data_IF_651539630763
#
_entry.id   IF_651539630763
#
_cell.length_a   1.000
_cell.length_b   1.000
_cell.length_c   1.000
_cell.angle_alpha   90.00
_cell.angle_beta   90.00
_cell.angle_gamma   90.00
#
_symmetry.space_group_name_H-M   'P 1'
#
loop_
_entity.id
_entity.type
_entity.pdbx_description
1 polymer ?
#
# COMPACT_ATOMS: atom_id res chain seq x y z
N UNK A 1 -14.16 22.74 25.87
CA UNK A 1 -13.96 22.96 24.37
C UNK A 1 -12.48 23.74 23.90
N UNK A 2 -12.73 25.03 24.02
CA UNK A 2 -10.85 25.70 23.85
C UNK A 2 -9.90 24.87 24.48
N UNK A 3 -9.97 24.85 25.85
CA UNK A 3 -8.78 24.56 26.14
C UNK A 3 -8.28 22.84 25.50
N UNK A 4 -8.99 22.05 25.27
CA UNK A 4 -9.00 20.52 24.51
C UNK A 4 -8.60 21.16 23.28
N UNK A 5 -8.90 22.17 22.55
CA UNK A 5 -8.85 21.87 20.66
C UNK A 5 -7.35 23.09 21.12
N UNK A 6 -6.62 23.92 22.08
CA UNK A 6 -5.52 23.96 21.99
C UNK A 6 -4.63 23.02 22.43
N UNK A 7 -4.86 22.20 23.16
CA UNK A 7 -4.03 21.12 23.23
C UNK A 7 -3.64 20.32 22.23
N UNK A 8 -4.59 20.07 21.16
CA UNK A 8 -4.68 19.59 19.92
C UNK A 8 -3.92 20.28 19.21
N UNK A 9 -4.07 21.38 18.94
CA UNK A 9 -3.06 22.59 17.91
C UNK A 9 -1.40 22.27 18.71
N UNK A 10 -1.54 22.08 19.84
CA UNK A 10 0.21 22.22 20.02
C UNK A 10 0.67 20.66 19.54
N UNK A 11 -0.37 19.26 20.21
CA UNK A 11 0.31 18.30 19.87
C UNK A 11 0.34 17.65 18.35
N UNK A 12 -0.62 18.45 17.63
CA UNK A 12 0.06 18.66 15.91
C UNK A 12 0.91 19.86 15.64
N UNK A 13 1.46 20.16 16.10
CA UNK A 13 2.44 21.59 15.48
C UNK A 13 1.39 22.36 14.59
N UNK A 14 0.57 23.10 14.92
CA UNK A 14 -0.05 23.47 14.47
C UNK A 14 -0.43 25.20 14.99
N UNK A 15 0.62 25.37 15.50
CA UNK A 15 0.20 26.73 16.14
C UNK A 15 0.87 27.90 14.88
N UNK A 16 -0.38 28.82 14.55
CA UNK A 16 -0.37 29.63 13.16
C UNK A 16 0.65 30.93 13.50
N UNK A 17 1.00 30.78 15.17
CA UNK A 17 2.17 31.85 15.72
C UNK A 17 3.29 31.89 15.56
N UNK A 18 3.47 30.59 14.78
CA UNK A 18 5.33 30.16 14.95
C UNK A 18 5.73 29.62 13.61
N UNK A 19 6.75 30.46 13.02
CA UNK A 19 7.08 30.93 11.57
C UNK A 19 7.47 28.97 11.55
N UNK A 20 8.26 28.31 12.31
CA UNK A 20 8.86 27.07 11.86
C UNK A 20 7.82 26.35 12.90
N UNK A 21 6.92 25.66 12.22
CA UNK A 21 5.87 24.46 12.93
C UNK A 21 6.55 23.29 13.35
N UNK A 22 6.65 22.64 14.26
CA UNK A 22 7.33 21.05 14.51
C UNK A 22 6.34 20.21 14.05
N UNK A 23 6.98 19.30 13.16
CA UNK A 23 6.44 18.18 12.65
C UNK A 23 5.53 17.57 13.58
N UNK A 24 3.99 16.84 13.08
CA UNK A 24 2.61 16.24 13.25
C UNK A 24 3.02 15.33 14.25
N UNK A 25 3.13 15.21 15.94
CA UNK A 25 3.18 13.89 16.24
C UNK A 25 1.89 12.95 16.85
N UNK A 26 1.95 12.28 15.65
CA UNK A 26 0.18 11.37 15.29
C UNK A 26 0.06 10.63 16.78
N UNK A 27 1.09 9.86 17.20
CA UNK A 27 0.94 9.21 19.00
C UNK A 27 0.49 10.09 19.60
N UNK A 28 0.67 11.90 19.99
CA UNK A 28 0.37 12.19 20.92
C UNK A 28 -0.85 13.09 20.30
N UNK A 29 -1.01 13.33 19.67
CA UNK A 29 -2.22 13.61 18.74
C UNK A 29 -3.57 12.49 19.40
N UNK A 30 -3.58 11.38 18.84
CA UNK A 30 -4.13 9.84 18.39
C UNK A 30 -4.46 9.68 20.31
N UNK A 31 -3.10 9.97 21.49
CA UNK A 31 -3.75 9.58 22.71
C UNK A 31 -4.68 10.88 23.09
N UNK A 32 -4.45 12.02 22.63
CA UNK A 32 -5.42 13.43 23.15
C UNK A 32 -6.66 13.04 23.11
N UNK A 33 -6.78 12.64 21.77
CA UNK A 33 -8.58 12.23 21.07
C UNK A 33 -9.18 11.25 21.23
N UNK A 34 -8.14 10.60 22.01
CA UNK A 34 -8.53 9.54 22.63
C UNK A 34 -8.92 9.22 23.86
N UNK A 35 -8.32 10.51 24.70
CA UNK A 35 -8.71 10.49 26.32
C UNK A 35 -10.09 11.77 25.88
N UNK A 36 -9.87 12.41 25.18
CA UNK A 36 -11.06 13.43 24.53
C UNK A 36 -12.20 12.74 24.80
N UNK A 37 -12.22 11.44 23.72
CA UNK A 37 -13.64 11.02 22.97
C UNK A 37 -14.09 9.71 24.45
N UNK A 38 -12.96 9.76 25.22
CA UNK A 38 -13.18 8.73 26.79
C UNK A 38 -14.16 10.14 27.52
N UNK A 39 -13.99 11.09 27.24
CA UNK A 39 -14.74 12.58 28.36
C UNK A 39 -16.12 12.88 27.61
N UNK A 40 -16.85 12.17 26.13
CA UNK A 40 -17.77 12.62 25.47
C UNK A 40 -17.16 13.48 24.81
N UNK A 41 -16.21 14.37 24.17
CA UNK A 41 -15.98 15.33 23.11
C UNK A 41 -15.80 14.73 21.98
N UNK A 42 -16.37 15.44 21.31
CA UNK A 42 -16.96 14.72 19.68
C UNK A 42 -15.91 15.69 19.09
N UNK A 43 -14.85 14.69 18.00
CA UNK A 43 -13.99 14.97 17.17
C UNK A 43 -14.77 14.19 15.85
N UNK A 44 -15.19 15.46 14.76
CA UNK A 44 -16.03 15.65 13.67
C UNK A 44 -14.43 15.29 12.61
N UNK A 45 -14.94 15.04 11.20
CA UNK A 45 -13.86 14.57 10.29
C UNK A 45 -13.56 16.34 10.27
N UNK A 46 -12.25 16.36 9.46
CA UNK A 46 -12.35 17.22 8.45
C UNK A 46 -13.22 17.88 7.33
N UNK A 47 -13.41 18.92 7.17
CA UNK A 47 -14.10 19.39 6.31
C UNK A 47 -13.18 20.14 5.50
N UNK A 48 -13.35 20.12 4.03
CA UNK A 48 -12.37 21.26 3.27
C UNK A 48 -12.98 22.40 3.20
N UNK A 49 -14.19 23.29 3.39
CA UNK A 49 -14.39 24.44 3.53
C UNK A 49 -14.25 25.21 5.13
N UNK A 50 -14.31 24.29 6.18
CA UNK A 50 -14.81 24.35 6.91
C UNK A 50 -12.96 24.63 8.35
N UNK A 51 -12.68 23.42 8.15
CA UNK A 51 -11.53 23.08 8.82
C UNK A 51 -10.80 23.79 8.50
N UNK A 52 -9.78 24.59 9.48
CA UNK A 52 -8.30 25.12 9.41
C UNK A 52 -7.34 24.86 9.67
N UNK A 53 -5.47 25.08 9.71
CA UNK A 53 -4.42 24.86 9.55
C UNK A 53 -4.31 23.92 10.84
N UNK A 54 -4.77 24.29 12.16
CA UNK A 54 -5.22 23.54 13.41
C UNK A 54 -6.63 23.13 13.53
N UNK A 55 -6.50 22.55 14.83
CA UNK A 55 -7.97 21.86 14.72
C UNK A 55 -8.97 23.30 15.63
N UNK A 56 -10.09 23.24 14.93
CA UNK A 56 -10.89 24.34 15.29
C UNK A 56 -12.32 23.86 15.93
N UNK A 57 -12.91 24.78 17.34
CA UNK A 57 -13.67 24.49 18.13
C UNK A 57 -14.92 25.06 17.38
N UNK A 58 -16.00 23.98 17.13
CA UNK A 58 -17.17 23.77 16.83
C UNK A 58 -18.00 24.17 17.86
N UNK A 59 -18.77 25.36 18.82
CA UNK A 59 -19.27 25.32 19.76
C UNK A 59 -20.46 25.40 19.93
N UNK A 60 -21.41 25.52 18.93
CA UNK A 60 -22.38 25.20 18.09
C UNK A 60 -23.15 24.00 18.10
N UNK A 61 -22.25 22.98 17.46
CA UNK A 61 -21.92 21.41 17.13
C UNK A 61 -21.95 20.73 18.77
N UNK A 62 -20.96 21.42 19.32
CA UNK A 62 -20.14 20.91 20.79
C UNK A 62 -19.63 19.61 20.02
N UNK A 63 -18.48 19.88 19.17
CA UNK A 63 -17.52 19.13 18.43
C UNK A 63 -16.08 20.27 18.13
N UNK A 64 -15.31 19.16 17.77
CA UNK A 64 -14.24 19.96 17.32
C UNK A 64 -13.75 19.48 16.44
N UNK A 65 -13.75 20.30 14.99
CA UNK A 65 -13.28 20.04 13.73
C UNK A 65 -11.44 19.31 13.77
N UNK A 66 -11.20 18.22 12.89
CA UNK A 66 -10.22 17.89 12.73
C UNK A 66 -9.59 19.12 11.62
N UNK A 67 -7.86 18.96 11.97
CA UNK A 67 -6.71 20.05 11.35
C UNK A 67 -6.33 19.19 10.10
N UNK A 68 -6.63 19.89 9.29
CA UNK A 68 -5.96 19.70 7.94
C UNK A 68 -4.41 19.45 7.89
N UNK A 69 -3.40 20.05 8.52
CA UNK A 69 -2.29 19.78 8.79
C UNK A 69 -2.37 18.41 9.43
N UNK A 70 -2.86 17.69 10.65
CA UNK A 70 -2.76 16.36 10.90
C UNK A 70 -3.54 15.54 10.55
N UNK A 71 -3.64 15.63 8.84
CA UNK A 71 -3.84 14.19 7.64
C UNK A 71 -2.42 14.30 7.27
N UNK A 72 -2.46 12.85 7.43
CA UNK A 72 -1.45 12.02 7.33
C UNK A 72 -1.07 12.36 6.00
N UNK A 73 0.32 12.80 5.56
CA UNK A 73 0.55 12.68 4.17
C UNK A 73 0.11 14.05 3.20
N UNK A 74 -0.36 15.26 3.72
CA UNK A 74 -0.62 16.61 3.38
C UNK A 74 0.22 17.95 4.19
N UNK A 75 0.89 17.94 3.18
CA UNK A 75 2.08 19.02 4.38
C UNK A 75 1.79 20.63 4.00
N UNK A 76 2.76 21.44 5.13
CA UNK A 76 1.95 22.76 5.29
C UNK A 76 1.50 23.68 4.02
N UNK A 77 2.40 23.49 3.48
CA UNK A 77 2.26 24.31 1.80
C UNK A 77 1.06 23.71 1.09
N UNK A 78 0.33 22.73 1.08
CA UNK A 78 -0.86 22.49 0.22
C UNK A 78 -1.97 22.87 1.42
N UNK A 79 -1.77 22.38 2.55
CA UNK A 79 -2.74 22.93 3.80
C UNK A 79 -3.15 24.47 3.42
N UNK A 80 -2.15 25.03 3.61
CA UNK A 80 -2.47 27.17 3.18
C UNK A 80 -3.05 27.54 1.96
N UNK A 81 -2.68 26.39 0.93
CA UNK A 81 -2.98 26.78 -0.36
C UNK A 81 -4.52 26.04 -0.77
N UNK A 82 -4.74 25.22 -0.69
CA UNK A 82 -6.40 24.67 -0.33
C UNK A 82 -7.18 26.03 0.83
N UNK A 83 -6.47 26.44 1.97
CA UNK A 83 -6.85 27.44 2.86
C UNK A 83 -7.16 28.83 1.66
N UNK A 84 -6.46 29.17 0.99
CA UNK A 84 -6.35 30.37 0.05
C UNK A 84 -7.31 30.69 -0.72
N UNK A 85 -7.47 28.82 -1.27
CA UNK A 85 -8.55 29.06 -2.71
C UNK A 85 -9.69 28.53 -2.27
N UNK A 86 -10.26 28.86 -0.46
CA UNK A 86 -11.72 28.51 0.08
C UNK A 86 -12.45 29.86 -0.29
N UNK A 87 -13.66 29.70 -0.87
CA UNK A 87 -14.44 28.43 -0.74
C UNK A 87 -14.56 27.69 -1.81
N UNK A 88 -15.24 26.11 -1.98
CA UNK A 88 -15.31 25.20 -2.55
C UNK A 88 -16.68 25.08 -2.88
N UNK A 89 -16.99 24.86 -3.84
CA UNK A 89 -18.31 24.88 -4.59
C UNK A 89 -19.30 23.72 -5.08
N UNK A 90 -17.99 22.71 -5.72
CA UNK A 90 -18.43 21.14 -5.81
C UNK A 90 -17.26 20.75 -5.90
N UNK A 91 -17.04 19.27 -6.01
CA UNK A 91 -15.71 18.47 -6.44
C UNK A 91 -15.10 18.91 -7.62
N UNK A 92 -16.16 19.19 -9.09
CA UNK A 92 -15.39 19.63 -9.68
C UNK A 92 -14.48 21.36 -10.21
N UNK A 93 -15.10 21.96 -9.61
CA UNK A 93 -14.78 23.32 -8.78
C UNK A 93 -12.92 23.12 -7.98
N UNK A 94 -13.03 21.88 -7.13
CA UNK A 94 -11.88 21.63 -6.23
C UNK A 94 -11.01 21.20 -7.35
N UNK A 95 -11.35 19.94 -8.15
CA UNK A 95 -10.31 19.53 -9.11
C UNK A 95 -9.90 20.23 -10.10
N UNK A 96 -10.98 21.39 -10.56
CA UNK A 96 -10.50 22.15 -11.34
C UNK A 96 -9.31 23.26 -10.89
N UNK A 97 -9.28 23.54 -9.68
CA UNK A 97 -8.12 24.36 -9.32
C UNK A 97 -7.22 24.12 -8.35
N UNK A 98 -7.31 22.83 -7.75
CA UNK A 98 -6.33 22.21 -7.04
C UNK A 98 -5.38 20.99 -7.94
N UNK A 99 -6.05 20.12 -8.55
CA UNK A 99 -5.80 18.75 -8.80
C UNK A 99 -5.32 19.36 -10.47
N UNK A 100 -5.95 19.85 -11.17
CA UNK A 100 -5.48 20.20 -12.68
C UNK A 100 -4.21 21.01 -13.01
N UNK A 101 -4.24 22.01 -11.50
CA UNK A 101 -3.21 22.72 -11.65
C UNK A 101 -2.08 22.46 -10.62
N UNK A 102 -2.09 21.34 -10.14
CA UNK A 102 -1.09 19.80 -9.70
C UNK A 102 -0.97 20.67 -8.37
N UNK A 103 -1.87 21.64 -7.72
CA UNK A 103 -1.12 22.00 -6.75
C UNK A 103 -1.16 20.55 -5.46
N UNK A 104 -2.23 19.91 -5.60
CA UNK A 104 -2.76 19.00 -4.87
C UNK A 104 -2.18 17.68 -5.56
N UNK A 105 -1.13 16.61 -5.30
CA UNK A 105 -1.09 15.29 -5.80
C UNK A 105 -2.09 14.54 -5.64
N UNK A 106 -2.25 13.09 -6.64
CA UNK A 106 -2.58 12.23 -6.43
C UNK A 106 -2.94 11.46 -5.21
N UNK A 107 -1.46 11.49 -4.85
CA UNK A 107 -1.66 10.44 -3.42
C UNK A 107 -2.24 11.84 -2.02
N UNK A 108 -2.00 12.89 -2.19
CA UNK A 108 -2.52 13.84 -1.48
C UNK A 108 -4.22 13.84 -1.39
N UNK A 109 -4.51 13.97 -2.49
CA UNK A 109 -5.92 13.85 -3.29
C UNK A 109 -6.74 12.38 -2.41
N UNK A 110 -6.41 11.25 -2.86
CA UNK A 110 -6.66 9.95 -1.83
C UNK A 110 -6.57 9.92 -0.55
N UNK A 111 -5.76 10.92 0.43
CA UNK A 111 -5.89 10.77 2.09
C UNK A 111 -6.81 12.23 2.18
N UNK A 112 -6.87 13.11 1.65
CA UNK A 112 -7.82 14.13 1.25
C UNK A 112 -9.80 13.03 0.93
N UNK A 113 -9.63 12.31 0.99
CA UNK A 113 -10.78 11.62 0.36
C UNK A 113 -11.11 10.92 1.23
N UNK A 114 -10.04 10.08 1.99
CA UNK A 114 -10.20 8.77 2.98
C UNK A 114 -9.72 9.97 4.26
N UNK A 115 -9.62 10.92 4.99
CA UNK A 115 -10.36 11.56 5.81
C UNK A 115 -11.52 12.13 5.69
N UNK A 116 -12.17 12.06 4.50
CA UNK A 116 -13.37 12.43 4.50
C UNK A 116 -13.76 14.04 4.54
N UNK A 117 -12.73 14.89 3.83
CA UNK A 117 -12.94 16.33 3.55
C UNK A 117 -14.24 17.00 2.72
N UNK A 118 -15.08 15.68 1.91
CA UNK A 118 -15.77 15.98 0.81
C UNK A 118 -17.33 15.23 1.23
N UNK A 119 -17.07 15.11 2.52
CA UNK A 119 -18.65 14.20 3.19
C UNK A 119 -19.87 15.14 2.84
N UNK A 120 -19.64 16.91 2.87
CA UNK A 120 -20.16 17.96 2.70
C UNK A 120 -20.35 18.56 1.32
N UNK A 121 -19.34 18.71 0.62
CA UNK A 121 -19.43 18.93 -0.61
C UNK A 121 -19.79 18.03 -1.70
N UNK A 122 -19.59 16.81 -1.69
CA UNK A 122 -19.80 15.98 -2.92
C UNK A 122 -21.05 14.47 -2.53
N UNK A 123 -20.10 13.86 -1.18
CA UNK A 123 -20.88 12.78 -1.13
C UNK A 123 -20.62 11.89 0.49
N UNK A 124 -22.01 11.71 1.12
CA UNK A 124 -20.87 10.87 2.19
C UNK A 124 -20.65 9.99 2.35
N UNK A 125 -21.01 9.08 1.25
CA UNK A 125 -20.12 7.84 1.03
C UNK A 125 -18.81 8.24 0.21
N UNK A 126 -17.64 8.37 1.16
CA UNK A 126 -16.39 8.58 0.75
C UNK A 126 -16.14 7.46 -0.28
N UNK A 127 -16.45 6.80 -0.66
CA UNK A 127 -16.32 5.23 -1.62
C UNK A 127 -16.78 5.56 -2.58
N UNK A 128 -18.10 6.53 -2.58
CA UNK A 128 -18.26 7.00 -4.04
C UNK A 128 -17.60 7.91 -4.58
N UNK A 129 -17.45 9.31 -3.54
CA UNK A 129 -15.95 9.93 -4.21
C UNK A 129 -14.94 9.51 -4.44
N UNK A 130 -14.33 8.42 -3.91
CA UNK A 130 -12.83 7.59 -4.12
C UNK A 130 -13.03 6.83 -5.50
N UNK A 131 -13.96 6.46 -5.64
CA UNK A 131 -14.73 5.87 -6.97
C UNK A 131 -14.59 6.50 -8.25
N UNK A 132 -15.02 7.72 -8.30
CA UNK A 132 -15.11 8.83 -9.19
C UNK A 132 -14.04 9.15 -9.37
N UNK A 133 -13.14 9.52 -8.17
CA UNK A 133 -11.65 9.96 -8.65
C UNK A 133 -11.10 9.08 -8.94
N UNK A 134 -10.64 8.03 -8.37
CA UNK A 134 -10.15 7.11 -9.46
C UNK A 134 -10.63 6.65 -11.13
N UNK A 135 -11.57 6.81 -11.14
CA UNK A 135 -12.16 6.91 -12.46
C UNK A 135 -12.56 8.26 -13.69
N UNK A 136 -11.87 9.05 -12.88
CA UNK A 136 -11.68 10.16 -13.98
C UNK A 136 -10.43 10.86 -13.70
N UNK A 137 -9.67 10.38 -13.03
CA UNK A 137 -8.59 11.47 -12.54
C UNK A 137 -7.27 10.47 -12.33
N UNK A 138 -7.07 8.98 -12.20
CA UNK A 138 -6.46 8.16 -12.22
C UNK A 138 -6.09 7.37 -13.27
N UNK A 139 -7.03 7.01 -13.49
CA UNK A 139 -7.03 5.73 -14.60
C UNK A 139 -7.48 6.40 -15.97
N UNK A 140 -6.39 6.10 -16.76
CA UNK A 140 -6.97 6.38 -18.36
C UNK A 140 -7.76 5.43 -18.84
N UNK A 141 -8.89 5.46 -19.18
CA UNK A 141 -10.33 5.20 -19.67
C UNK A 141 -9.53 5.06 -20.90
N UNK A 142 -9.76 3.63 -21.72
CA UNK A 142 -9.40 3.18 -23.28
C UNK A 142 -10.91 3.44 -23.60
N UNK A 143 -11.32 4.41 -24.79
CA UNK A 143 -12.23 4.80 -25.69
C UNK A 143 -12.26 3.26 -26.55
N UNK A 144 -10.88 2.75 -27.10
CA UNK A 144 -10.78 2.07 -28.17
C UNK A 144 -9.73 0.98 -27.41
N UNK A 145 -9.90 -0.55 -27.98
CA UNK A 145 -8.65 -0.82 -27.53
C UNK A 145 -7.61 -1.18 -29.13
N UNK A 146 -6.47 -1.26 -28.79
CA UNK A 146 -5.46 -1.85 -29.65
C UNK A 146 -4.44 -2.13 -28.66
N UNK A 147 -3.37 -3.11 -29.84
CA UNK A 147 -1.94 -3.72 -29.20
C UNK A 147 -1.35 -2.86 -28.40
N UNK A 148 -1.42 -1.40 -28.39
CA UNK A 148 -0.95 -0.95 -27.61
C UNK A 148 -0.60 -1.11 -25.96
N UNK A 149 -2.08 -1.68 -25.81
CA UNK A 149 -3.31 -2.24 -24.36
C UNK A 149 -2.46 -3.82 -23.99
N UNK A 150 -2.23 -4.01 -25.14
CA UNK A 150 -1.79 -6.03 -24.87
C UNK A 150 -1.40 -6.27 -23.77
N UNK A 151 -0.03 -6.20 -23.24
CA UNK A 151 0.53 -6.73 -22.21
C UNK A 151 -0.26 -5.93 -20.94
N UNK A 152 -0.93 -5.00 -21.13
CA UNK A 152 -1.82 -4.87 -19.64
C UNK A 152 -2.80 -5.68 -19.71
N UNK A 153 -3.45 -6.32 -20.81
CA UNK A 153 -4.52 -7.15 -21.07
C UNK A 153 -4.45 -8.69 -20.94
N UNK A 154 -3.37 -8.73 -21.09
CA UNK A 154 -2.99 -10.43 -21.10
C UNK A 154 -2.06 -10.26 -19.15
N UNK A 155 -1.68 -9.09 -18.81
CA UNK A 155 -1.76 -9.25 -17.30
C UNK A 155 -2.91 -9.13 -16.32
N UNK A 156 -4.46 -8.41 -17.17
CA UNK A 156 -5.34 -8.56 -16.55
C UNK A 156 -6.10 -10.04 -16.81
N UNK A 157 -5.91 -10.39 -17.94
CA UNK A 157 -6.35 -11.97 -18.41
C UNK A 157 -5.98 -13.26 -17.38
N UNK A 158 -4.30 -13.02 -16.97
CA UNK A 158 -4.15 -13.84 -16.01
C UNK A 158 -4.86 -13.66 -14.09
N UNK A 159 -5.42 -12.87 -13.97
CA UNK A 159 -6.07 -12.50 -12.90
C UNK A 159 -7.60 -12.27 -12.79
N UNK A 160 -8.45 -11.90 -13.97
CA UNK A 160 -9.59 -12.14 -14.12
C UNK A 160 -9.89 -13.11 -15.17
N UNK A 161 -9.40 -13.55 -16.13
CA UNK A 161 -10.06 -14.44 -16.96
C UNK A 161 -10.92 -13.81 -18.05
N UNK A 162 -10.63 -12.25 -18.64
CA UNK A 162 -11.76 -11.52 -19.23
C UNK A 162 -11.40 -11.78 -20.99
N UNK A 163 -10.35 -12.40 -21.14
CA UNK A 163 -10.72 -12.70 -22.91
C UNK A 163 -11.04 -14.17 -23.25
N UNK A 164 -11.62 -14.20 -23.93
CA UNK A 164 -12.39 -15.29 -24.80
C UNK A 164 -10.86 -16.39 -24.98
N UNK A 165 -11.52 -17.89 -24.63
CA UNK A 165 -10.75 -18.80 -24.84
C UNK A 165 -11.02 -18.74 -26.17
N UNK A 166 -11.67 -18.22 -27.08
CA UNK A 166 -11.10 -18.42 -28.57
C UNK A 166 -10.16 -17.83 -29.65
N UNK A 167 -9.61 -16.72 -28.62
CA UNK A 167 -8.94 -15.70 -28.67
C UNK A 167 -7.73 -16.25 -28.24
N UNK A 168 -7.13 -17.39 -27.60
CA UNK A 168 -5.98 -18.07 -27.12
C UNK A 168 -4.85 -18.05 -28.77
N UNK A 169 -5.39 -18.62 -29.48
CA UNK A 169 -5.04 -18.68 -31.09
C UNK A 169 -4.29 -17.47 -31.84
N UNK A 170 -5.14 -16.81 -31.89
CA UNK A 170 -4.37 -14.82 -32.14
C UNK A 170 -3.62 -14.82 -31.12
N UNK A 171 -3.48 -14.68 -29.56
CA UNK A 171 -2.85 -14.29 -28.77
C UNK A 171 -1.42 -15.32 -29.04
N UNK A 172 -1.09 -16.43 -29.53
CA UNK A 172 -0.36 -17.20 -29.69
C UNK A 172 0.74 -16.43 -30.65
N UNK A 173 0.05 -16.02 -32.01
CA UNK A 173 0.29 -15.75 -33.46
C UNK A 173 0.69 -13.91 -32.62
N UNK A 174 0.48 -13.84 -32.21
CA UNK A 174 0.89 -12.16 -31.35
C UNK A 174 2.92 -12.71 -31.12
N UNK A 175 2.75 -13.43 -29.74
CA UNK A 175 3.70 -13.82 -29.16
C UNK A 175 4.98 -14.54 -30.59
N UNK A 176 4.32 -15.75 -31.38
CA UNK A 176 5.04 -15.66 -32.35
C UNK A 176 5.75 -14.72 -33.13
N UNK A 177 5.01 -13.92 -33.95
CA UNK A 177 5.47 -12.74 -34.25
C UNK A 177 6.93 -11.52 -33.30
N UNK A 178 6.28 -11.70 -32.65
CA UNK A 178 7.52 -10.53 -31.39
C UNK A 178 8.73 -11.59 -31.31
N UNK A 179 8.53 -12.96 -31.13
CA UNK A 179 9.61 -14.12 -31.04
C UNK A 179 10.53 -14.14 -32.46
N UNK A 180 9.61 -14.34 -33.35
CA UNK A 180 10.35 -14.48 -34.72
C UNK A 180 11.52 -13.10 -35.63
N UNK A 181 10.91 -11.86 -35.27
CA UNK A 181 11.52 -10.31 -35.46
C UNK A 181 12.49 -9.93 -34.43
N UNK A 182 12.65 -10.75 -33.57
CA UNK A 182 13.71 -10.07 -33.18
C UNK A 182 15.41 -10.77 -33.53
N UNK A 183 15.62 -9.19 -33.21
CA UNK A 183 17.38 -8.84 -33.98
C UNK A 183 18.38 -10.80 -34.06
N UNK A 184 18.06 -11.09 -33.09
CA UNK A 184 18.90 -12.27 -33.28
C UNK A 184 18.68 -13.21 -34.57
N UNK A 185 17.28 -13.14 -34.67
CA UNK A 185 16.86 -13.98 -35.99
C UNK A 185 17.53 -12.79 -37.22
N UNK A 186 17.54 -11.78 -37.19
CA UNK A 186 18.00 -11.49 -38.78
C UNK A 186 18.74 -11.61 -39.37
N UNK A 187 18.75 -12.15 -40.80
CA UNK A 187 19.70 -13.05 -41.47
C UNK A 187 20.16 -11.88 -42.43
N UNK A 188 19.46 -11.41 -43.14
CA UNK A 188 19.81 -10.32 -43.84
C UNK A 188 18.99 -9.11 -44.50
N UNK A 189 19.66 -7.83 -44.87
CA UNK A 189 18.36 -7.06 -44.93
C UNK A 189 18.36 -7.18 -46.71
N UNK A 190 17.37 -7.40 -47.22
CA UNK A 190 17.17 -7.55 -48.78
C UNK A 190 16.80 -6.36 -49.55
N UNK A 191 17.13 -5.70 -50.34
CA UNK A 191 17.01 -4.98 -51.33
C UNK A 191 16.42 -5.68 -52.20
N UNK A 192 15.17 -4.89 -52.86
CA UNK A 192 14.25 -5.41 -54.29
C UNK A 192 15.47 -4.86 -55.35
N UNK A 193 16.00 -5.79 -56.19
CA UNK A 193 17.00 -5.64 -57.40
C UNK A 193 16.12 -4.35 -58.33
N UNK A 194 14.70 -4.21 -58.55
CA UNK A 194 13.95 -3.98 -59.36
C UNK A 194 13.59 -2.58 -58.62
N UNK A 195 14.07 -2.19 -57.60
CA UNK A 195 13.82 -0.73 -56.98
C UNK A 195 14.65 0.18 -57.93
N UNK A 196 13.68 1.12 -58.77
CA UNK A 196 14.57 2.45 -59.38
C UNK A 196 15.26 3.22 -58.32
N UNK A 197 15.24 3.44 -57.39
CA UNK A 197 15.93 4.37 -56.18
C UNK A 197 17.45 3.77 -56.05
N UNK A 198 18.49 4.96 -56.41
CA UNK A 198 19.87 4.65 -56.54
C UNK A 198 20.10 4.19 -55.14
N UNK A 199 19.89 4.63 -53.58
CA UNK A 199 19.66 4.02 -52.63
C UNK A 199 18.71 4.22 -51.78
N UNK A 200 18.21 3.14 -52.05
CA UNK A 200 16.72 2.94 -50.47
C UNK A 200 16.95 3.93 -49.50
N UNK A 201 16.22 5.09 -48.82
CA UNK A 201 15.99 5.74 -47.54
C UNK A 201 15.79 4.70 -46.62
N UNK A 202 16.82 4.58 -45.59
CA UNK A 202 16.36 3.64 -44.08
C UNK A 202 14.92 3.17 -43.99
N UNK A 203 14.91 2.39 -44.35
CA UNK A 203 13.47 1.78 -43.43
C UNK A 203 12.96 1.17 -44.95
N UNK A 204 13.45 1.06 -45.76
CA UNK A 204 12.75 0.75 -47.53
C UNK A 204 13.26 -0.62 -47.52
N UNK A 205 14.02 -1.68 -47.30
CA UNK A 205 14.61 -2.56 -47.20
C UNK A 205 13.67 -3.62 -46.89
N UNK A 206 13.51 -4.80 -47.14
CA UNK A 206 12.70 -5.82 -46.61
C UNK A 206 13.56 -6.50 -45.62
N UNK A 207 13.23 -6.84 -44.35
CA UNK A 207 14.09 -8.10 -43.54
C UNK A 207 13.58 -9.33 -43.76
N UNK A 208 14.79 -9.89 -44.04
CA UNK A 208 14.75 -11.95 -43.70
C UNK A 208 14.93 -11.86 -42.36
N UNK A 209 13.93 -13.16 -42.22
CA UNK A 209 14.71 -13.71 -40.51
C UNK A 209 14.70 -15.37 -41.07
N UNK A 210 16.12 -15.66 -40.34
CA UNK A 210 16.20 -16.86 -40.26
C UNK A 210 15.88 -17.51 -38.85
N UNK A 211 14.81 -18.91 -39.39
CA UNK A 211 14.05 -19.71 -38.29
C UNK A 211 15.04 -20.40 -37.78
N UNK A 212 14.87 -20.33 -36.21
CA UNK A 212 15.30 -21.58 -35.61
C UNK A 212 14.32 -22.92 -35.25
N UNK A 213 15.12 -24.20 -35.12
CA UNK A 213 13.48 -25.74 -35.03
C UNK A 213 12.72 -25.05 -34.61
N UNK A 214 12.37 -24.72 -32.90
CA UNK A 214 11.11 -24.26 -32.17
C UNK A 214 10.24 -23.18 -33.24
N UNK A 215 10.84 -22.08 -33.75
CA UNK A 215 9.80 -21.18 -34.92
C UNK A 215 9.11 -22.12 -35.87
N UNK A 216 10.50 -23.57 -36.65
CA UNK A 216 9.98 -23.61 -38.00
C UNK A 216 8.95 -25.04 -37.32
N UNK A 217 7.98 -25.35 -36.46
CA UNK A 217 7.32 -26.53 -35.82
C UNK A 217 5.93 -25.41 -35.99
N UNK A 218 6.03 -24.42 -35.18
CA UNK A 218 5.22 -23.49 -35.67
C UNK A 218 4.69 -22.92 -36.80
N UNK A 219 5.82 -22.36 -37.86
CA UNK A 219 5.94 -21.71 -38.74
C UNK A 219 5.05 -23.09 -39.65
N UNK A 220 5.81 -23.92 -40.07
CA UNK A 220 4.97 -25.15 -40.77
C UNK A 220 3.38 -25.20 -40.53
N UNK A 221 3.12 -25.75 -39.28
CA UNK A 221 2.06 -25.68 -38.59
C UNK A 221 0.92 -24.78 -39.25
N UNK A 222 0.92 -23.63 -39.12
CA UNK A 222 0.45 -22.10 -39.07
C UNK A 222 0.22 -22.04 -40.12
N UNK A 223 1.88 -21.03 -40.93
CA UNK A 223 1.83 -20.21 -41.63
C UNK A 223 2.34 -21.51 -42.79
N UNK A 224 1.56 -22.51 -43.66
CA UNK A 224 1.82 -23.12 -44.38
C UNK A 224 1.80 -22.88 -46.24
N UNK A 225 0.66 -21.74 -45.88
CA UNK A 225 0.78 -20.83 -47.67
C UNK A 225 1.74 -19.61 -47.91
N UNK A 226 3.08 -19.38 -46.41
CA UNK A 226 4.04 -18.58 -46.44
C UNK A 226 4.93 -18.95 -47.25
N UNK A 227 5.24 -18.09 -47.98
CA UNK A 227 6.75 -18.71 -49.24
C UNK A 227 7.90 -18.28 -48.18
N UNK A 228 8.66 -19.48 -48.29
CA UNK A 228 9.68 -19.26 -47.39
C UNK A 228 10.79 -19.28 -49.14
N UNK A 229 11.59 -17.70 -48.18
CA UNK A 229 12.09 -17.18 -49.47
C UNK A 229 13.39 -17.69 -49.40
N UNK A 230 13.91 -18.59 -48.45
CA UNK A 230 15.28 -18.73 -48.67
C UNK A 230 15.31 -20.34 -47.82
N UNK A 231 15.98 -21.51 -48.12
CA UNK A 231 16.26 -22.54 -47.05
C UNK A 231 18.14 -22.57 -47.02
N UNK A 232 18.53 -22.69 -46.09
CA UNK A 232 20.03 -22.41 -45.46
C UNK A 232 20.36 -23.21 -44.55
N UNK A 233 20.92 -24.08 -45.24
CA UNK A 233 21.14 -25.81 -44.70
C UNK A 233 19.43 -26.37 -44.45
N UNK A 234 19.39 -26.36 -43.16
CA UNK A 234 17.81 -27.16 -42.68
C UNK A 234 17.12 -25.99 -42.06
N UNK A 235 17.14 -24.87 -42.38
CA UNK A 235 17.16 -23.35 -41.80
C UNK A 235 15.86 -22.93 -43.00
N UNK A 236 14.59 -22.46 -42.02
CA UNK A 236 13.75 -21.64 -43.37
C UNK A 236 14.29 -20.03 -42.52
N UNK A 237 14.33 -19.38 -44.12
CA UNK A 237 14.49 -17.81 -44.11
C UNK A 237 12.75 -17.33 -44.48
N UNK A 238 12.52 -16.52 -44.17
CA UNK A 238 11.26 -15.57 -43.90
C UNK A 238 11.10 -14.80 -44.68
N UNK A 239 10.74 -13.73 -45.59
CA UNK A 239 10.58 -11.97 -45.48
C UNK A 239 9.71 -11.81 -44.77
N UNK A 240 10.16 -10.71 -44.22
CA UNK A 240 8.98 -10.20 -42.99
C UNK A 240 8.11 -9.44 -43.63
N UNK A 241 8.20 -8.77 -44.62
CA UNK A 241 6.43 -7.87 -44.93
C UNK A 241 5.56 -9.16 -45.93
N UNK A 242 5.93 -10.65 -46.85
CA UNK A 242 5.36 -11.26 -46.30
C UNK A 242 4.55 -12.24 -45.21
N UNK A 243 5.12 -12.43 -44.40
CA UNK A 243 5.07 -12.87 -42.99
C UNK A 243 3.98 -11.94 -42.32
N UNK A 244 4.13 -10.71 -42.01
CA UNK A 244 3.39 -9.90 -41.52
C UNK A 244 2.37 -10.00 -42.01
N UNK A 245 2.51 -9.91 -43.32
CA UNK A 245 0.93 -10.19 -43.90
C UNK A 245 -0.46 -10.56 -43.83
N UNK A 246 0.56 -11.97 -43.54
CA UNK A 246 -0.43 -13.31 -43.26
C UNK A 246 -0.81 -13.49 -41.60
N UNK A 247 0.19 -12.93 -41.29
CA UNK A 247 0.00 -13.12 -39.35
C UNK A 247 -1.18 -12.09 -39.11
N UNK A 248 -0.85 -11.00 -39.51
CA UNK A 248 -2.16 -9.77 -39.81
C UNK A 248 -3.19 -10.17 -39.41
N UNK A 249 -3.56 -10.95 -40.74
CA UNK A 249 -5.07 -12.11 -40.86
C UNK A 249 -5.63 -13.09 -39.79
N UNK A 250 -4.44 -13.75 -39.67
CA UNK A 250 -4.37 -14.43 -37.89
C UNK A 250 -5.04 -13.82 -36.45
N UNK A 251 -4.21 -12.54 -36.51
CA UNK A 251 -4.49 -11.30 -35.75
C UNK A 251 -6.04 -10.82 -35.53
N UNK A 252 -6.15 -11.13 -37.32
CA UNK A 252 -8.11 -10.49 -37.12
C UNK A 252 -8.44 -10.45 -35.68
N UNK A 253 -9.23 -11.76 -35.59
CA UNK A 253 -9.95 -11.97 -34.43
C UNK A 253 -10.14 -11.12 -33.25
N UNK A 254 -8.63 -11.13 -32.37
CA UNK A 254 -8.33 -10.37 -31.48
C UNK A 254 -8.55 -9.00 -31.73
N UNK A 255 -7.95 -8.31 -33.07
CA UNK A 255 -8.33 -7.16 -33.16
C UNK A 255 -9.81 -6.57 -33.28
N UNK A 256 -10.96 -8.04 -34.10
CA UNK A 256 -12.07 -7.22 -34.13
C UNK A 256 -12.71 -7.41 -32.63
N UNK A 257 -12.38 -8.47 -31.44
CA UNK A 257 -12.44 -8.13 -30.22
C UNK A 257 -12.57 -6.92 -29.67
N UNK A 258 -11.28 -6.18 -29.64
CA UNK A 258 -10.58 -4.75 -29.46
C UNK A 258 -11.73 -3.64 -29.43
N UNK A 259 -12.59 -4.26 -31.08
CA UNK A 259 -13.42 -3.39 -31.38
C UNK A 259 -14.83 -3.30 -30.51
N UNK A 260 -14.96 -4.44 -29.82
CA UNK A 260 -16.30 -4.52 -29.00
C UNK A 260 -16.21 -3.76 -27.92
N UNK A 261 -17.52 -3.07 -27.26
CA UNK A 261 -17.77 -2.57 -26.09
C UNK A 261 -17.45 -3.30 -24.83
N UNK A 262 -17.83 -4.74 -25.14
CA UNK A 262 -17.47 -5.71 -24.16
C UNK A 262 -15.98 -5.52 -23.51
N UNK A 263 -15.22 -5.75 -24.52
CA UNK A 263 -13.75 -5.79 -24.37
C UNK A 263 -13.32 -4.58 -23.56
N UNK A 264 -13.47 -2.87 -24.42
CA UNK A 264 -13.39 -2.09 -23.53
C UNK A 264 -13.89 -2.00 -22.26
N UNK A 265 -15.29 -2.36 -21.95
CA UNK A 265 -15.55 -2.08 -20.75
C UNK A 265 -14.62 -3.32 -20.10
N UNK A 266 -14.92 -4.50 -19.86
CA UNK A 266 -13.54 -5.18 -19.44
C UNK A 266 -12.56 -4.73 -18.29
N UNK A 267 -11.44 -4.45 -19.92
CA UNK A 267 -10.25 -3.64 -19.38
C UNK A 267 -10.56 -2.27 -18.64
N UNK A 268 -11.55 -1.62 -18.92
CA UNK A 268 -11.36 -0.50 -18.10
C UNK A 268 -11.92 -0.79 -16.61
N UNK A 269 -12.40 -1.52 -16.50
CA UNK A 269 -13.30 -2.19 -15.03
C UNK A 269 -12.12 -2.80 -14.52
N UNK A 270 -11.04 -4.06 -15.37
CA UNK A 270 -9.83 -4.14 -14.49
C UNK A 270 -8.74 -2.82 -13.83
N UNK A 271 -8.98 -2.15 -15.06
CA UNK A 271 -7.99 -1.04 -14.41
C UNK A 271 -8.36 -0.56 -13.10
N UNK A 272 -9.69 -0.14 -12.76
CA UNK A 272 -10.61 0.87 -12.31
C UNK A 272 -9.97 -0.55 -10.68
N UNK A 273 -10.63 -1.57 -10.84
CA UNK A 273 -10.21 -2.98 -10.08
C UNK A 273 -8.60 -3.03 -9.09
N UNK A 274 -7.71 -2.79 -10.52
CA UNK A 274 -6.28 -2.88 -9.62
C UNK A 274 -6.42 -1.22 -9.17
N UNK A 275 -6.48 -0.45 -9.47
CA UNK A 275 -6.49 0.86 -9.07
C UNK A 275 -7.15 1.02 -7.76
N UNK A 276 -8.10 0.50 -7.22
CA UNK A 276 -9.16 0.21 -6.29
C UNK A 276 -8.51 -0.61 -5.34
N UNK A 277 -7.35 -1.45 -5.25
CA UNK A 277 -6.77 -2.51 -4.73
C UNK A 277 -5.36 -1.65 -4.53
N UNK A 278 -5.11 -0.95 -5.21
CA UNK A 278 -3.62 -0.22 -4.27
C UNK A 278 -4.21 0.90 -3.89
N UNK A 279 -4.98 1.59 -4.09
CA UNK A 279 -5.60 2.71 -2.94
C UNK A 279 -6.68 2.80 -2.24
N UNK A 280 -7.69 2.26 -2.39
CA UNK A 280 -8.88 2.51 -1.91
C UNK A 280 -9.55 0.98 -1.31
N UNK A 281 -8.39 -0.11 -0.91
CA UNK A 281 -9.10 -1.20 -0.57
C UNK A 281 -9.12 -1.21 1.04
N UNK A 282 -10.19 -1.28 1.82
CA UNK A 282 -10.03 -1.50 3.58
C UNK A 282 -11.64 -1.02 3.63
N UNK A 283 -12.12 -1.17 5.02
CA UNK A 283 -13.04 -0.30 5.77
C UNK A 283 -12.69 0.82 5.62
N UNK A 284 -13.84 1.82 6.15
CA UNK A 284 -13.92 2.76 6.51
C UNK A 284 -13.20 3.26 7.32
N UNK A 285 -12.84 2.48 8.52
CA UNK A 285 -12.13 2.33 9.53
C UNK A 285 -10.90 2.72 9.27
N UNK A 286 -10.02 1.69 8.46
CA UNK A 286 -8.89 1.01 7.69
C UNK A 286 -8.42 2.82 7.14
N UNK A 287 -9.49 3.25 6.44
CA UNK A 287 -9.18 5.06 5.81
C UNK A 287 -8.82 5.69 6.90
N UNK A 288 -10.11 6.00 7.82
CA UNK A 288 -9.39 6.53 8.94
C UNK A 288 -8.10 6.56 9.71
N UNK A 289 -8.07 5.88 9.83
CA UNK A 289 -6.50 4.93 10.26
C UNK A 289 -5.28 5.33 9.32
N UNK A 290 -5.45 5.13 8.07
CA UNK A 290 -4.60 5.88 7.14
C UNK A 290 -4.18 7.03 7.13
N UNK A 291 -5.41 8.05 7.09
CA UNK A 291 -5.62 9.16 6.93
C UNK A 291 -5.55 10.14 8.04
N UNK A 292 -6.62 9.50 9.25
CA UNK A 292 -6.53 10.52 10.50
C UNK A 292 -4.76 10.33 11.61
N UNK A 293 -4.98 8.79 11.45
CA UNK A 293 -4.39 7.85 12.41
C UNK A 293 -5.34 8.31 13.62
N UNK A 294 -6.54 8.13 13.51
CA UNK A 294 -7.35 7.76 14.65
C UNK A 294 -8.69 6.85 14.15
N UNK A 295 -9.31 6.63 14.86
CA UNK A 295 -10.68 5.86 14.36
C UNK A 295 -12.06 6.58 15.23
N UNK A 296 -12.68 6.87 13.80
CA UNK A 296 -14.41 7.66 14.33
C UNK A 296 -15.08 6.81 14.72
N UNK A 297 -15.01 5.36 13.60
CA UNK A 297 -15.96 4.64 13.61
C UNK A 297 -15.15 3.23 13.99
N UNK A 298 -16.17 2.08 14.55
CA UNK A 298 -15.69 1.13 15.54
C UNK A 298 -14.33 0.50 14.81
N UNK A 299 -12.96 0.44 16.08
CA UNK A 299 -11.88 0.09 16.22
C UNK A 299 -11.86 -1.38 14.84
N UNK A 300 -11.33 -1.47 14.22
CA UNK A 300 -10.94 -2.62 13.34
C UNK A 300 -10.35 -4.39 13.77
N UNK A 301 -10.54 -3.60 15.13
CA UNK A 301 -9.94 -5.19 16.20
C UNK A 301 -11.07 -5.48 17.33
N UNK A 302 -12.13 -4.39 17.10
CA UNK A 302 -13.18 -4.67 17.93
C UNK A 302 -14.14 -5.93 18.11
N UNK A 303 -14.28 -6.93 17.45
CA UNK A 303 -14.69 -8.39 16.81
C UNK A 303 -13.88 -9.54 17.15
N UNK A 304 -12.28 -8.94 17.51
CA UNK A 304 -11.33 -9.94 17.87
C UNK A 304 -11.74 -10.76 19.19
N UNK A 305 -11.35 -11.99 19.00
CA UNK A 305 -12.19 -13.30 20.11
C UNK A 305 -10.68 -13.24 20.71
N UNK A 306 -10.80 -12.08 21.86
CA UNK A 306 -9.48 -11.60 23.19
C UNK A 306 -9.24 -12.87 23.70
N UNK A 307 -10.16 -13.84 24.08
CA UNK A 307 -10.61 -14.99 24.99
C UNK A 307 -8.94 -15.86 24.15
N UNK A 308 -9.56 -16.21 23.47
CA UNK A 308 -8.57 -17.51 22.45
C UNK A 308 -7.21 -16.48 22.07
N UNK A 309 -7.12 -15.73 21.73
CA UNK A 309 -5.62 -14.74 21.77
C UNK A 309 -5.36 -14.22 23.11
N UNK A 310 -5.63 -14.44 24.38
CA UNK A 310 -5.09 -14.05 25.38
C UNK A 310 -4.88 -12.38 25.62
N UNK A 311 -5.72 -11.72 24.86
CA UNK A 311 -5.84 -10.24 24.76
C UNK A 311 -6.20 -9.55 25.95
N UNK A 312 -5.77 -8.78 26.65
CA UNK A 312 -6.42 -8.08 27.43
C UNK A 312 -6.42 -6.58 27.42
N UNK A 313 -7.17 -5.91 28.07
CA UNK A 313 -7.86 -4.47 28.53
C UNK A 313 -5.82 -3.88 29.35
N UNK A 314 -5.40 -3.15 28.49
CA UNK A 314 -4.19 -2.26 29.36
C UNK A 314 -4.76 -1.38 30.57
N UNK A 315 -5.32 -0.67 30.47
CA UNK A 315 -6.42 -0.12 30.94
C UNK A 315 -6.67 -0.77 32.78
N UNK A 316 -7.25 -2.12 32.34
CA UNK A 316 -7.48 -2.90 33.87
C UNK A 316 -6.37 -3.57 34.34
N UNK A 317 -4.96 -3.49 33.73
CA UNK A 317 -3.79 -4.47 34.41
C UNK A 317 -3.25 -3.41 35.42
N UNK A 318 -2.49 -3.87 36.57
CA UNK A 318 -2.17 -3.14 37.37
C UNK A 318 -1.09 -2.20 37.30
N UNK A 319 -0.89 -1.10 38.04
CA UNK A 319 0.29 -0.32 37.05
C UNK A 319 1.53 -1.07 37.61
N UNK A 320 1.79 -1.73 38.84
CA UNK A 320 3.03 -2.81 39.06
C UNK A 320 2.73 -4.27 38.63
N UNK A 321 3.34 -4.86 38.03
CA UNK A 321 2.95 -5.98 37.18
C UNK A 321 3.15 -7.17 38.47
N UNK A 322 2.27 -7.92 38.24
CA UNK A 322 1.56 -9.09 38.90
C UNK A 322 2.92 -10.31 38.99
N UNK A 323 3.69 -10.70 40.29
CA UNK A 323 4.78 -11.35 40.56
C UNK A 323 3.70 -12.86 40.07
N UNK A 324 4.41 -13.96 39.33
CA UNK A 324 3.66 -15.52 39.39
C UNK A 324 4.76 -16.12 39.84
N UNK A 325 6.37 -16.20 39.92
CA UNK A 325 6.90 -16.82 40.14
C UNK A 325 8.23 -16.14 40.63
N UNK A 326 9.62 -17.29 41.24
CA UNK A 326 10.97 -16.06 41.24
C UNK A 326 11.77 -17.24 40.31
N UNK A 327 13.03 -16.52 39.86
CA UNK A 327 13.97 -17.19 39.18
C UNK A 327 15.25 -16.76 40.06
N UNK A 328 16.29 -17.39 39.89
CA UNK A 328 17.68 -16.92 40.31
C UNK A 328 18.76 -17.13 39.25
N UNK A 329 19.42 -15.50 38.83
CA UNK A 329 20.63 -15.48 37.98
C UNK A 329 21.93 -14.84 38.58
N UNK A 330 22.61 -15.65 37.91
CA UNK A 330 24.10 -15.45 38.93
C UNK A 330 24.28 -13.36 38.00
N UNK A 331 24.62 -12.79 38.92
CA UNK A 331 24.70 -11.43 38.14
C UNK A 331 25.90 -10.79 39.09
N UNK A 332 27.15 -10.32 38.03
CA UNK A 332 28.57 -9.47 38.62
C UNK A 332 28.23 -8.54 39.03
N UNK A 333 28.20 -8.51 40.51
CA UNK A 333 28.33 -7.36 41.39
C UNK A 333 29.39 -6.62 41.73
N UNK A 334 29.82 -5.32 41.88
CA UNK A 334 30.92 -4.53 41.96
C UNK A 334 30.66 -4.46 44.09
N UNK A 335 31.69 -4.88 44.52
CA UNK A 335 31.31 -4.87 46.34
C UNK A 335 33.17 -4.46 46.43
N UNK A 336 33.10 -3.18 47.09
CA UNK A 336 34.70 -2.36 47.33
C UNK A 336 35.78 -2.36 46.06
N UNK A 337 35.04 -2.17 44.79
CA UNK A 337 36.06 -2.09 43.67
C UNK A 337 36.70 -3.44 42.85
N UNK A 338 36.21 -4.59 43.54
CA UNK A 338 35.85 -6.04 42.99
C UNK A 338 34.87 -6.67 42.68
N UNK A 339 35.24 -7.33 41.67
CA UNK A 339 33.79 -8.35 40.20
C UNK A 339 33.61 -9.47 41.33
N UNK A 340 32.40 -9.57 42.16
CA UNK A 340 31.93 -10.72 42.92
C UNK A 340 30.59 -11.30 41.42
N UNK A 341 30.51 -12.78 41.80
CA UNK A 341 29.73 -13.52 40.94
C UNK A 341 28.57 -13.44 41.94
N UNK A 342 27.79 -13.00 42.22
CA UNK A 342 25.97 -13.11 43.28
C UNK A 342 25.34 -14.13 42.78
N UNK A 343 24.44 -14.61 43.37
CA UNK A 343 23.62 -14.97 43.05
C UNK A 343 22.13 -14.24 43.51
N UNK A 344 21.33 -13.75 42.58
CA UNK A 344 20.44 -12.98 42.64
C UNK A 344 18.96 -13.11 42.57
N UNK A 345 17.53 -13.37 43.12
CA UNK A 345 16.81 -13.36 42.72
C UNK A 345 16.11 -12.22 42.01
N UNK A 346 14.99 -12.73 40.76
CA UNK A 346 14.54 -12.05 40.15
C UNK A 346 12.92 -12.45 39.99
N UNK A 347 12.03 -11.24 40.14
CA UNK A 347 10.55 -11.79 39.98
C UNK A 347 10.23 -12.01 38.64
N UNK A 348 9.51 -12.87 38.21
CA UNK A 348 8.31 -13.67 37.20
C UNK A 348 7.35 -12.97 37.28
N UNK A 349 7.18 -12.16 36.22
CA UNK A 349 5.68 -11.57 35.88
C UNK A 349 4.82 -12.50 35.43
N UNK A 350 3.61 -11.93 35.22
CA UNK A 350 2.85 -12.68 34.67
C UNK A 350 2.89 -11.87 33.04
N UNK A 351 2.39 -12.84 32.11
CA UNK A 351 2.52 -12.39 30.28
C UNK A 351 0.82 -11.96 30.02
N UNK A 352 1.15 -11.61 29.67
CA UNK A 352 0.02 -10.76 29.07
C UNK A 352 -0.40 -10.54 27.48
N UNK A 353 -1.44 -10.39 26.58
CA UNK A 353 -1.33 -9.87 25.17
C UNK A 353 -2.12 -8.64 25.49
N UNK A 354 -1.61 -7.47 24.44
CA UNK A 354 -1.94 -6.54 23.23
C UNK A 354 -2.28 -6.49 21.92
N UNK A 355 -3.27 -6.38 21.78
CA UNK A 355 -4.07 -6.38 20.18
C UNK A 355 -4.20 -4.33 20.28
N UNK A 356 -3.70 -4.63 18.94
CA UNK A 356 -3.80 -2.86 18.14
C UNK A 356 -3.37 -2.56 17.06
N UNK A 357 -3.48 -1.13 16.51
CA UNK A 357 -2.94 -1.14 15.13
C UNK A 357 -2.01 0.21 15.60
N UNK A 358 -0.57 0.14 15.09
CA UNK A 358 0.73 0.74 15.22
C UNK A 358 -0.08 2.01 14.55
N UNK A 359 0.10 3.20 15.69
CA UNK A 359 -0.13 4.65 14.86
C UNK A 359 1.36 5.58 14.58
N UNK A 360 1.99 5.31 15.65
CA UNK A 360 3.69 6.10 15.49
C UNK A 360 4.51 4.93 16.34
N UNK A 361 5.61 5.24 15.81
CA UNK A 361 6.95 4.67 16.36
C UNK A 361 8.53 6.10 16.82
N UNK A 362 8.83 5.46 17.91
CA UNK A 362 10.13 6.50 18.68
C UNK A 362 11.21 5.25 18.63
N UNK A 363 12.12 5.27 17.10
CA UNK A 363 12.95 4.40 17.38
C UNK A 363 14.29 4.88 18.01
N UNK A 364 14.57 6.17 18.98
CA UNK A 364 15.76 6.17 19.79
C UNK A 364 15.19 5.59 21.34
N UNK A 365 13.79 5.35 21.04
CA UNK A 365 13.70 4.83 22.17
C UNK A 365 12.59 3.43 22.42
N UNK A 366 12.97 3.13 21.16
CA UNK A 366 12.36 1.15 20.88
C UNK A 366 10.45 1.84 21.38
N UNK A 367 10.16 2.52 21.12
CA UNK A 367 8.98 2.66 21.94
C UNK A 367 7.82 2.82 20.58
N UNK A 368 6.36 1.93 20.60
CA UNK A 368 5.44 1.94 19.55
C UNK A 368 4.11 3.16 20.49
N UNK A 369 3.15 3.94 19.95
CA UNK A 369 1.90 3.98 20.26
C UNK A 369 1.22 3.36 19.40
N UNK A 370 0.92 2.44 20.28
CA UNK A 370 -0.58 1.33 20.14
C UNK A 370 -1.88 1.24 20.26
N UNK A 371 -2.59 1.76 18.99
CA UNK A 371 -4.14 2.06 19.34
C UNK A 371 -4.87 0.58 19.58
N UNK A 372 -4.82 0.28 20.60
CA UNK A 372 -6.14 -0.70 21.51
C UNK A 372 -7.67 -0.03 21.07
N UNK A 373 -8.36 -1.15 21.44
CA UNK A 373 -9.77 -0.70 21.19
C UNK A 373 -10.22 -0.28 22.40
N UNK A 374 -9.43 0.00 23.52
CA UNK A 374 -9.44 1.20 25.01
C UNK A 374 -8.70 2.66 24.79
N UNK A 375 -8.00 2.29 24.32
CA UNK A 375 -7.31 3.52 23.96
C UNK A 375 -5.97 3.62 23.50
N UNK A 376 -4.93 4.32 23.46
CA UNK A 376 -3.67 4.52 22.99
C UNK A 376 -2.83 4.00 24.25
N UNK A 377 -1.81 3.07 24.20
CA UNK A 377 -1.15 2.65 24.77
C UNK A 377 0.52 2.74 23.93
N UNK A 378 1.72 3.09 25.09
CA UNK A 378 3.11 2.78 24.61
C UNK A 378 3.37 1.76 25.41
N UNK A 379 4.27 1.44 24.05
CA UNK A 379 4.54 -0.19 23.92
C UNK A 379 6.09 0.24 23.95
N UNK A 380 6.91 -0.47 24.77
CA UNK A 380 8.62 -0.29 25.28
C UNK A 380 9.18 -1.72 24.58
N UNK A 381 10.05 -2.08 23.76
CA UNK A 381 11.06 -2.79 23.02
C UNK A 381 12.27 -2.74 23.78
N UNK A 382 12.95 -3.74 23.73
CA UNK A 382 14.18 -4.18 24.01
C UNK A 382 14.64 -4.26 22.54
N UNK A 383 15.86 -3.06 22.50
CA UNK A 383 16.59 -2.68 21.27
C UNK A 383 16.58 -3.56 20.42
N UNK A 384 16.97 -5.07 20.16
CA UNK A 384 17.24 -6.13 19.67
C UNK A 384 15.54 -7.10 18.93
N UNK A 385 15.07 -6.50 19.71
CA UNK A 385 13.61 -6.62 19.44
C UNK A 385 13.00 -6.07 18.68
N UNK A 386 12.79 -4.27 18.82
CA UNK A 386 12.37 -3.35 18.30
C UNK A 386 13.06 -3.60 16.97
N UNK A 387 14.48 -3.71 16.89
CA UNK A 387 14.88 -3.43 14.94
C UNK A 387 14.34 -4.78 14.36
N UNK A 388 14.55 -6.33 15.11
CA UNK A 388 14.04 -7.23 14.14
C UNK A 388 12.63 -6.92 13.71
N UNK A 389 11.75 -6.15 14.31
CA UNK A 389 10.29 -5.82 14.04
C UNK A 389 9.93 -5.08 12.62
N UNK A 390 11.02 -3.79 13.24
CA UNK A 390 11.16 -2.82 12.57
C UNK A 390 11.60 -2.56 11.04
N UNK A 391 12.59 -3.72 11.04
CA UNK A 391 13.29 -3.61 9.66
C UNK A 391 12.63 -3.98 8.47
N UNK A 392 12.57 -3.54 7.56
CA UNK A 392 12.59 -3.68 6.08
C UNK A 392 13.28 -4.70 5.53
N UNK A 393 12.87 -5.77 4.93
CA UNK A 393 13.71 -7.00 3.94
C UNK A 393 13.66 -6.77 2.19
N UNK A 394 14.53 -6.57 1.95
CA UNK A 394 14.49 -6.54 0.65
C UNK A 394 15.76 -7.31 -0.32
N UNK A 395 15.43 -7.78 -1.31
CA UNK A 395 16.09 -8.15 -2.51
C UNK A 395 17.09 -7.85 -3.15
N UNK A 396 18.04 -8.39 -4.01
CA UNK A 396 18.93 -7.85 -4.87
C UNK A 396 18.41 -8.54 -6.25
N UNK A 397 18.14 -7.70 -7.05
CA UNK A 397 17.37 -8.28 -8.33
C UNK A 397 18.73 -8.72 -8.90
N UNK A 398 19.22 -9.51 -10.22
CA UNK A 398 19.91 -9.72 -10.70
C UNK A 398 20.73 -8.23 -11.58
N UNK A 399 19.84 -7.60 -11.84
CA UNK A 399 20.13 -6.34 -12.01
C UNK A 399 21.01 -5.11 -11.36
N UNK A 400 20.60 -5.61 -10.44
CA UNK A 400 21.17 -4.55 -9.68
C UNK A 400 20.15 -3.63 -8.70
N UNK A 401 19.32 -3.85 -9.06
CA UNK A 401 18.00 -3.06 -8.30
C UNK A 401 17.58 -3.57 -7.04
N UNK A 402 16.98 -3.20 -6.12
CA UNK A 402 16.05 -3.78 -5.17
C UNK A 402 14.77 -3.67 -4.92
N UNK A 403 14.51 -5.12 -4.69
CA UNK A 403 12.60 -5.48 -4.32
C UNK A 403 12.64 -5.32 -3.04
N UNK A 404 11.37 -4.95 -2.59
CA UNK A 404 11.37 -5.20 -0.92
C UNK A 404 9.95 -6.09 -0.76
N UNK A 405 10.59 -6.92 -0.04
CA UNK A 405 9.90 -8.35 0.13
C UNK A 405 9.02 -7.70 1.49
N UNK A 406 9.37 -7.52 2.49
CA UNK A 406 8.35 -7.32 3.88
C UNK A 406 9.15 -5.67 4.68
N UNK A 407 7.77 -5.42 4.38
CA UNK A 407 7.99 -3.93 4.86
C UNK A 407 8.15 -4.17 6.41
N UNK A 408 8.26 -2.83 7.05
CA UNK A 408 8.26 -3.02 8.70
C UNK A 408 6.99 -3.49 9.45
N UNK A 409 7.12 -4.30 10.03
CA UNK A 409 5.58 -4.21 11.02
C UNK A 409 5.09 -3.31 12.02
N UNK A 410 6.46 -2.58 12.20
CA UNK A 410 5.94 -1.30 12.85
C UNK A 410 5.59 0.02 11.59
N UNK A 411 5.16 0.02 10.64
CA UNK A 411 5.01 0.61 10.12
C UNK A 411 3.27 0.89 10.47
N UNK A 412 2.87 1.91 9.98
CA UNK A 412 1.64 2.60 10.97
C UNK A 412 0.51 1.88 9.82
N UNK A 413 -0.30 1.85 10.69
CA UNK A 413 -2.03 1.23 10.00
C UNK A 413 -1.71 0.08 10.33
N UNK A 414 -0.54 -0.85 10.51
CA UNK A 414 -0.04 -2.47 10.66
C UNK A 414 -0.64 -2.64 12.25
N UNK A 415 -1.53 -4.18 11.86
CA UNK A 415 -1.90 -4.46 13.69
C UNK A 415 -1.17 -5.47 14.13
N UNK A 416 -1.03 -5.49 15.13
CA UNK A 416 -0.04 -6.44 15.89
C UNK A 416 -0.48 -6.82 17.11
N UNK A 417 -0.10 -8.31 17.39
CA UNK A 417 -0.31 -8.49 18.69
C UNK A 417 1.22 -8.52 19.54
N UNK A 418 1.25 -7.87 20.77
CA UNK A 418 2.05 -7.81 21.57
C UNK A 418 2.43 -8.64 22.67
N UNK A 419 3.18 -9.18 23.26
CA UNK A 419 3.00 -10.02 24.52
C UNK A 419 4.01 -9.18 25.02
N UNK A 420 3.56 -9.06 26.59
CA UNK A 420 4.21 -8.35 27.93
C UNK A 420 3.69 -8.76 28.95
N UNK A 421 4.02 -7.15 29.62
CA UNK A 421 3.33 -6.87 31.19
C UNK A 421 3.20 -5.23 31.29
N UNK A 422 2.86 -4.64 32.17
CA UNK A 422 2.16 -3.26 32.52
C UNK A 422 3.47 -3.11 33.66
N UNK A 423 3.81 -2.24 33.51
CA UNK A 423 5.06 -1.51 34.16
C UNK A 423 5.29 0.23 34.42
N UNK A 424 4.21 0.74 35.12
CA UNK A 424 3.79 1.85 35.21
C UNK A 424 2.85 2.67 33.53
N UNK A 425 3.48 3.71 33.38
CA UNK A 425 2.22 3.98 32.24
C UNK A 425 2.96 3.68 31.00
N UNK A 426 3.82 2.39 30.97
CA UNK A 426 4.10 1.59 29.88
C UNK A 426 4.06 0.18 29.60
N UNK A 427 3.38 -0.26 28.27
CA UNK A 427 3.91 -1.78 28.67
C UNK A 427 4.89 -2.10 27.59
N UNK A 428 5.53 -3.17 28.85
CA UNK A 428 6.73 -3.70 28.51
C UNK A 428 6.90 -4.98 27.44
N UNK A 429 6.99 -5.25 26.02
CA UNK A 429 7.36 -6.37 25.48
C UNK A 429 8.26 -7.38 25.86
N UNK A 430 7.86 -8.28 26.16
CA UNK A 430 8.89 -9.13 26.86
C UNK A 430 7.99 -10.59 26.84
N UNK A 431 8.90 -11.58 26.83
CA UNK A 431 8.56 -13.03 27.00
C UNK A 431 9.69 -13.45 27.69
N UNK A 432 9.20 -14.77 28.92
CA UNK A 432 9.97 -15.78 29.48
C UNK A 432 10.12 -16.69 28.10
N UNK A 433 11.38 -17.22 28.44
CA UNK A 433 11.53 -19.34 27.54
C UNK A 433 10.24 -20.06 27.77
N UNK A 434 9.79 -20.25 28.82
CA UNK A 434 8.59 -20.96 29.21
C UNK A 434 7.09 -20.20 29.30
N UNK A 435 7.03 -18.97 28.35
CA UNK A 435 5.61 -18.69 28.16
C UNK A 435 5.12 -19.53 27.38
N UNK A 436 3.86 -19.11 26.98
CA UNK A 436 3.04 -20.07 26.59
C UNK A 436 2.88 -19.27 24.82
N UNK A 437 3.59 -18.00 25.12
CA UNK A 437 3.54 -17.45 23.79
C UNK A 437 4.96 -17.47 23.26
N UNK A 438 5.06 -18.03 22.26
CA UNK A 438 6.28 -18.60 21.67
C UNK A 438 6.96 -16.81 20.91
N UNK A 439 6.15 -16.15 20.52
CA UNK A 439 6.86 -14.42 20.20
C UNK A 439 6.30 -13.32 20.93
N UNK A 440 7.28 -11.97 20.98
CA UNK A 440 7.39 -10.98 21.64
C UNK A 440 5.83 -10.17 20.49
N UNK A 441 6.23 -10.26 19.69
CA UNK A 441 5.30 -9.48 18.16
C UNK A 441 4.88 -10.55 17.51
N UNK A 442 3.60 -10.45 16.84
CA UNK A 442 2.92 -10.72 15.67
C UNK A 442 2.52 -10.07 15.06
N UNK A 443 2.23 -10.06 13.80
CA UNK A 443 1.74 -9.05 12.79
C UNK A 443 0.28 -9.99 12.30
N UNK A 444 -0.63 -8.91 12.35
CA UNK A 444 -2.01 -9.48 12.08
C UNK A 444 -2.11 -9.28 10.94
N UNK A 445 -1.98 -10.67 10.39
CA UNK A 445 -2.62 -10.34 8.50
C UNK A 445 -4.11 -9.92 7.99
N UNK A 446 -4.76 -10.73 8.28
CA UNK A 446 -6.62 -10.81 8.35
C UNK A 446 -7.04 -11.03 9.72
N UNK A 447 -8.15 -10.60 9.57
CA UNK A 447 -9.13 -10.96 10.30
C UNK A 447 -10.25 -11.41 10.23
N UNK A 448 -11.14 -12.14 10.34
CA UNK A 448 -11.83 -13.02 9.79
C UNK A 448 -13.37 -12.51 10.84
N UNK A 449 -14.38 -12.83 10.35
CA UNK A 449 -16.05 -12.12 10.89
C UNK A 449 -16.29 -12.78 11.96
N UNK A 450 -15.43 -14.23 12.29
CA UNK A 450 -16.09 -14.72 13.37
C UNK A 450 -15.07 -14.77 14.88
N UNK A 451 -14.50 -13.28 14.36
CA UNK A 451 -13.22 -12.64 15.43
C UNK A 451 -11.64 -13.72 15.36
N UNK A 452 -11.76 -14.77 14.96
CA UNK A 452 -10.42 -15.25 14.51
C UNK A 452 -9.02 -14.52 13.88
N UNK A 453 -8.63 -14.50 13.73
CA UNK A 453 -7.20 -13.72 13.51
C UNK A 453 -5.93 -15.06 12.63
N UNK A 454 -5.19 -14.30 11.08
CA UNK A 454 -4.34 -14.64 10.55
C UNK A 454 -3.23 -13.88 10.92
N UNK A 455 -2.09 -14.71 11.45
CA UNK A 455 -0.92 -13.55 11.75
C UNK A 455 0.22 -14.72 11.20
N UNK A 456 1.58 -13.48 11.18
CA UNK A 456 2.59 -13.67 10.37
C UNK A 456 3.39 -13.56 12.24
N UNK A 457 4.21 -14.75 12.58
CA UNK A 457 4.86 -14.85 13.92
C UNK A 457 6.40 -14.92 13.23
N UNK A 458 6.95 -14.69 12.15
CA UNK A 458 8.04 -14.36 11.73
C UNK A 458 8.85 -13.82 10.78
N UNK A 459 9.88 -13.32 11.11
CA UNK A 459 10.13 -12.10 9.86
C UNK A 459 10.52 -13.12 8.67
N UNK A 460 10.12 -12.11 7.72
CA UNK A 460 10.91 -13.13 6.10
C UNK A 460 12.17 -13.32 6.65
N UNK A 461 13.31 -14.47 6.33
CA UNK A 461 14.82 -14.60 6.22
C UNK A 461 15.27 -14.88 4.87
N UNK A 462 16.02 -14.27 4.14
CA UNK A 462 16.34 -14.20 3.27
C UNK A 462 17.84 -14.86 3.31
N UNK A 463 17.70 -15.92 2.97
CA UNK A 463 19.15 -16.96 2.84
C UNK A 463 20.59 -16.22 2.09
N UNK A 464 21.02 -15.06 2.57
CA UNK A 464 22.24 -14.48 1.78
C UNK A 464 23.25 -15.26 0.56
#
# INVERSE_FOLDING_TARGET
>A
MYWNTACLIVEAGADEGVEDNKSTDYGKIATAISTMQKRGINISLPLINQSNFGFTPDEPNNRIIYSLKAINGIGDDVVREIISHRPYTSMEDFYSRMINTKIVKKSQMIQLIKAGCFVELDNPDRKQTMKYFLENYVIKKADKLTLQQFNSLIQFNSIYSIIPKQLEMPIRHKYFKDYILQDCFLYKRHIDPKSKRALPKCGYNDRWFKLDKDAMEFFQQFYPDTIVTEIVGDYFVISEKKFIKENDKKLQPLRDWFGTEEAVEAYNTCQLKESWKDYAEGTVSKWEMDSLSIYREPHELIELDNAAYGVVDYFQLPEEPKVVSWYTRTVKQEIDGENYWVKKQFPKYEIVRLAGTVIDKDKDKHMLSLLTTTGVVTVKFNKGQYVNYDKTVSEINPDGSKTTIEKSWFARGNKILVSGYRNGDQFRAYKYVDSIYKHTCNLITDIREDGTIAVNTERVQIDG
#
